data_IF_755814469865
#
_entry.id   IF_755814469865
#
_cell.length_a   1.000
_cell.length_b   1.000
_cell.length_c   1.000
_cell.angle_alpha   90.00
_cell.angle_beta   90.00
_cell.angle_gamma   90.00
#
_symmetry.space_group_name_H-M   'P 1'
#
loop_
_entity.id
_entity.type
_entity.pdbx_description
1 polymer ?
#
# COMPACT_ATOMS: atom_id res chain seq x y z
N UNK A 1 13.77 -3.54 8.84
CA UNK A 1 13.07 -2.04 7.99
C UNK A 1 13.48 -2.53 6.69
N UNK A 2 12.58 -2.47 5.59
CA UNK A 2 12.67 -1.83 4.20
C UNK A 2 12.80 -1.19 3.46
N UNK A 3 13.13 -0.37 2.91
CA UNK A 3 12.95 1.17 1.89
C UNK A 3 13.33 1.20 0.73
N UNK A 4 13.44 0.06 -0.11
CA UNK A 4 12.87 -0.03 -1.68
C UNK A 4 12.74 -1.63 -1.59
N UNK A 5 11.67 -1.31 -2.78
CA UNK A 5 10.78 -2.84 -2.87
C UNK A 5 10.47 -2.63 -4.57
N UNK A 6 10.66 -4.21 -5.58
CA UNK A 6 10.42 -4.06 -6.85
C UNK A 6 9.01 -4.81 -6.69
N UNK A 7 8.26 -4.34 -8.08
CA UNK A 7 6.94 -4.79 -8.23
C UNK A 7 6.93 -5.34 -9.89
N UNK A 8 6.85 -6.72 -10.14
CA UNK A 8 6.87 -6.89 -11.31
C UNK A 8 5.82 -7.63 -11.94
N UNK A 9 4.84 -8.06 -11.46
CA UNK A 9 3.60 -8.70 -11.05
C UNK A 9 2.19 -7.63 -12.13
N UNK A 10 2.02 -7.94 -13.23
CA UNK A 10 0.96 -7.72 -14.04
C UNK A 10 -0.24 -7.92 -13.13
N UNK A 11 -1.44 -6.34 -13.68
CA UNK A 11 -2.98 -6.99 -13.02
C UNK A 11 -3.17 -8.45 -12.90
N UNK A 12 -2.98 -9.17 -14.10
CA UNK A 12 -3.96 -10.47 -14.40
C UNK A 12 -2.94 -11.29 -13.17
N UNK A 13 -2.12 -11.28 -12.61
CA UNK A 13 -1.20 -12.11 -11.76
C UNK A 13 -1.71 -11.89 -10.42
N UNK A 14 -1.65 -10.23 -9.86
CA UNK A 14 -1.90 -9.69 -9.10
C UNK A 14 -3.66 -10.24 -8.78
N UNK A 15 -4.36 -10.18 -9.70
CA UNK A 15 -6.18 -10.32 -9.88
C UNK A 15 -6.34 -11.49 -9.55
N UNK A 16 -5.30 -12.41 -9.93
CA UNK A 16 -5.76 -14.43 -10.24
C UNK A 16 -4.81 -14.72 -8.28
N UNK A 17 -3.99 -14.37 -7.51
CA UNK A 17 -3.41 -14.52 -6.48
C UNK A 17 -3.66 -13.82 -5.60
N UNK A 18 -4.88 -12.63 -5.86
CA UNK A 18 -5.52 -12.38 -4.37
C UNK A 18 -7.37 -12.64 -4.19
N UNK A 19 -7.41 -12.50 -5.38
CA UNK A 19 -9.06 -13.20 -6.21
C UNK A 19 -9.95 -11.89 -5.71
N UNK A 20 -8.99 -10.70 -6.22
CA UNK A 20 -9.64 -9.16 -6.13
C UNK A 20 -10.87 -9.25 -6.75
N UNK A 21 -12.15 -8.75 -5.82
CA UNK A 21 -13.27 -8.39 -6.56
C UNK A 21 -13.98 -7.24 -7.74
N UNK A 22 -12.35 -6.33 -7.85
CA UNK A 22 -12.19 -5.46 -8.86
C UNK A 22 -12.62 -5.68 -10.23
N UNK A 23 -13.65 -5.54 -10.77
CA UNK A 23 -13.23 -6.22 -12.14
C UNK A 23 -12.53 -5.64 -13.17
N UNK A 24 -12.32 -4.89 -13.29
CA UNK A 24 -11.31 -4.11 -14.33
C UNK A 24 -9.81 -3.34 -13.93
N UNK A 25 -8.91 -3.27 -14.32
CA UNK A 25 -7.57 -3.25 -14.22
C UNK A 25 -7.88 -1.59 -13.69
N UNK A 26 -7.07 -1.39 -13.21
CA UNK A 26 -6.69 0.32 -12.51
C UNK A 26 -6.02 0.63 -14.36
N UNK A 27 -6.08 2.15 -14.68
CA UNK A 27 -5.74 2.84 -15.93
C UNK A 27 -5.05 2.85 -16.36
N UNK A 28 -3.59 2.59 -15.48
CA UNK A 28 -2.27 2.44 -15.70
C UNK A 28 -1.98 1.29 -16.23
N UNK A 29 -3.11 0.12 -16.20
CA UNK A 29 -2.43 -1.74 -15.94
C UNK A 29 -1.14 -2.11 -15.18
N UNK A 30 -0.78 -1.36 -14.26
CA UNK A 30 0.00 -1.70 -13.24
C UNK A 30 1.67 -2.13 -14.16
N UNK A 31 2.61 -1.26 -14.73
CA UNK A 31 3.18 -1.49 -15.23
C UNK A 31 4.21 -1.53 -13.85
N UNK A 32 5.43 -2.61 -14.37
CA UNK A 32 6.64 -3.32 -13.59
C UNK A 32 7.17 -1.83 -13.09
N UNK A 33 7.79 -2.21 -11.89
CA UNK A 33 7.93 -0.99 -10.74
C UNK A 33 9.52 -1.35 -10.51
N UNK A 34 10.71 -1.22 -10.99
CA UNK A 34 12.22 -1.82 -10.33
C UNK A 34 12.54 -1.51 -9.06
N UNK A 35 11.74 -0.08 -8.36
CA UNK A 35 12.99 0.57 -7.80
C UNK A 35 11.78 1.40 -6.45
N UNK A 36 10.80 1.17 -6.34
CA UNK A 36 10.36 1.70 -5.61
C UNK A 36 10.33 2.34 -4.60
N UNK A 37 10.48 3.55 -4.17
CA UNK A 37 10.72 4.51 -2.70
C UNK A 37 9.24 4.88 -1.95
N UNK A 38 10.07 5.28 -0.23
CA UNK A 38 9.23 5.89 0.45
C UNK A 38 8.72 7.12 -0.35
N UNK A 39 6.96 7.47 -0.12
CA UNK A 39 7.05 8.57 -0.41
C UNK A 39 6.31 8.70 -1.95
N UNK A 40 6.74 7.76 -2.41
CA UNK A 40 5.76 7.41 -3.87
C UNK A 40 4.80 6.71 -3.77
N UNK A 41 3.49 6.62 -4.51
CA UNK A 41 2.33 6.17 -4.74
C UNK A 41 2.40 5.07 -5.24
N UNK A 42 1.98 4.16 -4.85
CA UNK A 42 2.24 3.00 -4.93
C UNK A 42 0.36 1.61 -4.68
N UNK A 43 0.21 0.62 -5.38
CA UNK A 43 -0.82 -0.08 -5.31
C UNK A 43 -1.06 -0.67 -4.09
N UNK A 44 -1.99 -0.92 -3.31
CA UNK A 44 -1.93 -1.91 -2.18
C UNK A 44 -3.29 -2.46 -2.32
N UNK A 45 -3.70 -3.38 -1.96
CA UNK A 45 -4.40 -4.80 -1.52
C UNK A 45 -5.10 -4.42 -0.42
N UNK A 46 -6.41 -4.15 -0.07
CA UNK A 46 -7.51 -4.04 0.89
C UNK A 46 -8.68 -4.47 1.05
N UNK A 47 -9.00 -4.57 2.42
CA UNK A 47 -11.05 -5.36 2.22
C UNK A 47 -11.52 -3.85 2.42
N UNK A 48 -12.38 -3.58 1.92
CA UNK A 48 -13.47 -2.48 1.85
C UNK A 48 -14.56 -2.82 2.86
N UNK A 49 -15.34 -2.33 2.94
CA UNK A 49 -16.45 -2.12 4.03
C UNK A 49 -17.32 -3.34 4.04
N UNK A 50 -17.06 -4.45 3.16
CA UNK A 50 -17.64 -6.06 2.63
C UNK A 50 -17.21 -6.73 3.07
N UNK A 51 -15.91 -6.52 2.92
CA UNK A 51 -14.81 -7.88 3.34
C UNK A 51 -13.95 -8.79 2.45
N UNK A 52 -14.41 -7.72 1.22
CA UNK A 52 -14.34 -7.76 -0.07
C UNK A 52 -12.77 -7.34 -0.75
N UNK A 53 -11.86 -8.11 -1.14
CA UNK A 53 -10.72 -7.78 -1.26
C UNK A 53 -10.64 -6.58 -2.34
N UNK A 54 -10.39 -5.38 -2.60
CA UNK A 54 -10.05 -4.74 -3.76
C UNK A 54 -8.17 -4.14 -3.54
N UNK A 55 -8.02 -3.22 -4.81
CA UNK A 55 -6.64 -2.57 -4.88
C UNK A 55 -6.89 -0.91 -5.30
N UNK A 56 -6.23 -0.05 -4.16
CA UNK A 56 -6.30 1.06 -4.38
C UNK A 56 -4.97 1.55 -4.85
N UNK A 57 -4.74 2.82 -4.81
CA UNK A 57 -3.16 3.75 -5.39
C UNK A 57 -3.37 4.63 -4.37
N UNK A 58 -2.33 4.74 -3.63
CA UNK A 58 -1.95 5.61 -2.37
C UNK A 58 -0.09 5.81 -1.77
N UNK A 59 0.02 6.75 -1.54
CA UNK A 59 1.25 6.92 -0.91
C UNK A 59 2.04 5.71 -0.19
N UNK A 60 2.96 5.53 -0.10
CA UNK A 60 4.00 4.59 0.79
C UNK A 60 4.59 5.68 2.28
N UNK A 61 3.38 6.18 2.94
CA UNK A 61 3.78 6.72 3.93
C UNK A 61 2.51 7.11 4.43
N UNK A 62 2.21 6.75 5.76
CA UNK A 62 1.52 6.92 6.83
C UNK A 62 1.63 8.07 7.33
N UNK A 63 0.33 9.26 6.99
CA UNK A 63 -0.12 10.01 7.53
C UNK A 63 -1.36 9.32 8.51
N UNK A 64 -1.27 9.86 9.98
CA UNK A 64 -2.28 9.45 10.81
C UNK A 64 -3.51 10.45 10.49
N UNK A 65 -4.46 10.23 10.73
CA UNK A 65 -5.73 10.95 10.50
C UNK A 65 -5.63 12.33 11.40
N UNK A 66 -5.12 12.40 12.88
CA UNK A 66 -5.36 13.47 13.34
C UNK A 66 -4.21 14.26 13.16
N UNK A 67 -2.84 14.03 12.06
CA UNK A 67 -2.10 15.07 12.16
C UNK A 67 -2.50 16.08 11.27
N UNK A 68 -1.70 17.12 11.74
CA UNK A 68 -2.00 18.20 11.45
C UNK A 68 -1.09 19.01 10.02
N UNK A 69 -0.16 17.91 9.84
CA UNK A 69 1.16 18.93 9.03
C UNK A 69 1.40 16.77 8.58
N UNK A 70 2.58 16.77 7.82
CA UNK A 70 2.94 15.74 7.33
C UNK A 70 4.44 14.89 8.72
N UNK A 71 3.84 14.14 9.12
CA UNK A 71 4.98 13.03 10.32
C UNK A 71 6.64 13.35 9.49
N UNK A 72 7.61 14.03 10.22
CA UNK A 72 8.37 14.14 9.55
C UNK A 72 9.20 12.50 10.19
N UNK A 73 8.60 12.17 11.49
CA UNK A 73 8.97 10.38 11.42
C UNK A 73 9.36 9.49 10.49
N UNK A 74 9.63 8.80 10.15
CA UNK A 74 9.86 7.72 8.88
C UNK A 74 8.68 6.78 8.83
N UNK A 75 7.60 6.90 8.75
CA UNK A 75 6.24 6.50 8.99
C UNK A 75 5.69 5.65 7.34
N UNK A 76 6.75 4.95 7.00
CA UNK A 76 6.47 3.68 5.68
C UNK A 76 7.08 2.48 6.52
N UNK A 77 7.52 2.38 7.79
CA UNK A 77 7.61 0.58 8.23
C UNK A 77 6.99 1.35 9.56
N UNK A 78 6.52 -0.01 10.02
CA UNK A 78 5.74 -0.27 11.36
C UNK A 78 6.40 -1.43 12.10
N UNK A 79 6.68 -1.30 13.30
CA UNK A 79 7.66 -1.73 14.38
C UNK A 79 6.56 -3.18 14.58
N UNK A 80 6.62 -4.36 14.32
CA UNK A 80 5.63 -5.35 14.66
C UNK A 80 5.93 -5.70 16.80
N UNK A 81 6.78 -5.24 17.29
CA UNK A 81 6.76 -5.15 18.72
C UNK A 81 6.10 -3.92 19.30
N UNK A 82 5.56 -3.13 18.70
CA UNK A 82 4.75 -1.87 19.07
C UNK A 82 3.77 -1.20 18.20
N UNK A 83 3.29 -2.15 17.07
CA UNK A 83 2.34 -2.17 16.01
C UNK A 83 0.62 -1.38 16.71
N UNK A 84 0.47 -2.40 17.65
CA UNK A 84 -0.34 -2.49 18.52
C UNK A 84 -0.49 -1.36 19.74
N UNK A 85 0.65 -1.05 19.96
CA UNK A 85 0.43 -0.12 21.15
C UNK A 85 1.16 1.75 20.91
N UNK A 86 1.48 1.94 19.71
CA UNK A 86 1.42 2.66 18.98
C UNK A 86 0.14 4.11 18.73
N UNK A 87 0.19 5.34 19.02
CA UNK A 87 -0.55 6.11 18.62
C UNK A 87 -1.04 6.59 17.40
N UNK A 88 -0.09 6.19 16.60
CA UNK A 88 0.07 6.62 15.11
C UNK A 88 -0.45 5.16 14.20
N UNK A 89 -0.20 3.93 14.52
CA UNK A 89 -0.75 3.09 13.74
C UNK A 89 -1.73 2.45 14.28
#
# INVERSE_FOLDING_TARGET
MCGRYTNEMTWAEIHALYSIHNPAPPPSNMPPQYNIAPTQSVYFAHKDKAGELEVDYGRWWLVPFFAKEMPKAAMFNARIETVDTSGAF
#
